data_IF_225845689434
#
_entry.id   IF_225845689434
#
_cell.length_a   1.000
_cell.length_b   1.000
_cell.length_c   1.000
_cell.angle_alpha   90.00
_cell.angle_beta   90.00
_cell.angle_gamma   90.00
#
_symmetry.space_group_name_H-M   'P 1'
#
loop_
_entity.id
_entity.type
_entity.pdbx_description
1 polymer ?
#
# COMPACT_ATOMS: atom_id res chain seq x y z
N UNK A 1 -17.76 -22.61 -9.97
CA UNK A 1 -17.90 -24.08 -9.53
C UNK A 1 -19.63 -24.45 -8.88
N UNK A 2 -20.05 -24.96 -9.39
CA UNK A 2 -21.49 -25.32 -9.09
C UNK A 2 -20.49 -26.72 -7.68
N UNK A 3 -21.44 -26.34 -6.47
CA UNK A 3 -21.12 -26.84 -5.64
C UNK A 3 -21.77 -28.20 -5.95
N UNK A 4 -20.49 -29.26 -6.20
CA UNK A 4 -21.12 -30.92 -6.18
C UNK A 4 -21.91 -31.55 -4.81
N UNK A 5 -23.17 -31.59 -4.82
CA UNK A 5 -23.88 -32.28 -3.89
C UNK A 5 -23.59 -33.71 -3.86
N UNK A 6 -23.61 -34.45 -2.91
CA UNK A 6 -23.68 -35.65 -1.88
C UNK A 6 -24.72 -35.79 -1.61
N UNK A 7 -25.66 -36.90 -1.96
CA UNK A 7 -26.71 -37.19 -1.66
C UNK A 7 -26.04 -38.76 -0.86
N UNK A 8 -26.41 -38.28 -0.02
CA UNK A 8 -26.02 -39.69 1.57
C UNK A 8 -27.11 -39.95 2.32
N UNK A 9 -27.57 -41.83 2.29
CA UNK A 9 -28.51 -41.83 3.14
C UNK A 9 -28.01 -42.09 5.03
N UNK A 10 -28.90 -40.94 5.81
CA UNK A 10 -28.58 -40.91 7.20
C UNK A 10 -27.02 -40.33 7.61
N UNK A 11 -26.89 -39.28 5.85
CA UNK A 11 -25.57 -38.82 6.39
C UNK A 11 -25.49 -37.29 6.63
N UNK A 12 -24.54 -36.66 6.82
CA UNK A 12 -23.89 -35.42 7.59
C UNK A 12 -24.67 -34.65 6.51
N UNK A 13 -25.69 -33.46 6.57
CA UNK A 13 -26.04 -32.04 6.08
C UNK A 13 -27.57 -32.18 6.04
N UNK A 14 -28.13 -31.03 4.97
CA UNK A 14 -29.47 -30.89 5.46
C UNK A 14 -30.62 -32.22 4.86
N UNK A 15 -31.76 -32.43 5.50
CA UNK A 15 -32.15 -33.18 4.90
C UNK A 15 -33.41 -32.50 3.65
N UNK A 16 -32.77 -33.93 2.10
CA UNK A 16 -33.57 -33.69 1.58
C UNK A 16 -35.37 -34.26 1.65
N UNK A 17 -35.85 -33.46 1.97
CA UNK A 17 -37.25 -34.07 2.69
C UNK A 17 -37.91 -34.43 1.17
N UNK A 18 -37.84 -33.73 -0.31
CA UNK A 18 -38.37 -34.28 -0.70
C UNK A 18 -38.21 -35.66 -1.86
N UNK A 19 -36.54 -36.04 -1.59
CA UNK A 19 -36.31 -37.37 -2.02
C UNK A 19 -36.66 -38.46 -0.62
N UNK A 20 -36.36 -38.20 0.16
CA UNK A 20 -36.62 -39.19 1.27
C UNK A 20 -38.16 -39.57 1.10
N UNK A 21 -38.81 -38.67 0.98
CA UNK A 21 -40.29 -38.85 0.90
C UNK A 21 -40.90 -40.03 -0.36
N UNK A 22 -39.81 -39.68 -1.55
CA UNK A 22 -40.75 -40.36 -2.49
C UNK A 22 -39.74 -41.44 -2.41
N UNK A 23 -38.48 -41.44 -1.95
CA UNK A 23 -37.96 -42.97 -2.38
C UNK A 23 -37.79 -43.80 -0.84
N UNK A 24 -38.18 -43.50 0.45
CA UNK A 24 -38.04 -44.13 1.56
C UNK A 24 -39.66 -44.26 1.75
N UNK A 25 -39.93 -45.71 2.55
CA UNK A 25 -40.99 -45.95 3.98
C UNK A 25 -40.93 -45.79 4.88
N UNK A 26 -42.08 -44.61 5.33
CA UNK A 26 -41.88 -44.03 6.64
C UNK A 26 -42.59 -45.46 7.47
N UNK A 27 -42.26 -45.45 9.04
CA UNK A 27 -42.90 -45.92 9.87
C UNK A 27 -44.51 -45.24 10.22
N UNK A 28 -45.08 -45.96 10.00
CA UNK A 28 -46.40 -45.13 11.22
C UNK A 28 -46.76 -45.61 12.18
N UNK A 29 -46.78 -44.40 13.02
CA UNK A 29 -46.86 -44.62 14.83
C UNK A 29 -47.48 -43.44 14.85
N UNK A 30 -48.27 -43.66 15.65
CA UNK A 30 -49.42 -42.59 16.41
C UNK A 30 -50.06 -41.70 15.10
N UNK A 31 -50.52 -42.19 13.75
CA UNK A 31 -50.96 -41.50 12.65
C UNK A 31 -49.41 -40.75 11.84
N UNK A 32 -48.69 -41.00 12.39
CA UNK A 32 -47.63 -39.88 12.13
C UNK A 32 -46.87 -41.02 12.01
N UNK A 33 -45.97 -40.00 10.33
CA UNK A 33 -44.92 -40.64 9.75
C UNK A 33 -43.61 -40.51 10.03
N UNK A 34 -42.07 -41.71 10.38
CA UNK A 34 -41.09 -41.55 10.81
C UNK A 34 -40.36 -42.24 10.11
N UNK A 35 -39.50 -41.66 9.33
CA UNK A 35 -38.81 -42.33 8.30
C UNK A 35 -36.89 -42.44 8.96
N UNK A 36 -36.71 -43.70 9.28
CA UNK A 36 -35.49 -44.29 9.27
C UNK A 36 -34.52 -43.70 9.04
N UNK A 37 -34.70 -43.92 7.59
CA UNK A 37 -33.78 -43.80 6.12
C UNK A 37 -34.24 -42.44 6.20
N UNK A 38 -33.26 -41.45 5.99
CA UNK A 38 -32.93 -40.05 5.37
C UNK A 38 -31.80 -39.84 4.42
N UNK A 39 -32.80 -39.31 3.16
CA UNK A 39 -31.73 -39.07 2.11
C UNK A 39 -31.16 -37.41 2.69
N UNK A 40 -29.52 -37.08 3.04
CA UNK A 40 -28.79 -36.09 2.99
C UNK A 40 -28.23 -35.37 2.17
N UNK A 41 -28.27 -33.95 1.62
CA UNK A 41 -27.57 -33.52 1.22
C UNK A 41 -26.05 -32.65 1.66
N UNK A 42 -25.04 -32.91 1.27
CA UNK A 42 -24.01 -31.76 1.42
C UNK A 42 -23.62 -31.45 0.15
N UNK A 43 -23.43 -30.10 0.27
CA UNK A 43 -22.55 -29.08 -0.30
C UNK A 43 -21.03 -29.46 -0.18
N UNK A 44 -20.66 -30.34 -0.93
CA UNK A 44 -18.82 -30.41 -1.00
C UNK A 44 -18.46 -29.03 -2.19
N UNK A 45 -17.56 -28.47 -1.45
CA UNK A 45 -16.61 -27.50 -1.97
C UNK A 45 -15.62 -28.78 -2.89
N UNK A 46 -15.68 -28.99 -3.79
CA UNK A 46 -14.96 -29.98 -5.25
C UNK A 46 -13.24 -28.87 -4.78
N UNK A 47 -12.48 -29.42 -4.08
CA UNK A 47 -11.23 -29.03 -3.72
C UNK A 47 -10.37 -29.36 -4.96
N UNK A 48 -10.45 -30.25 -5.95
CA UNK A 48 -10.70 -30.51 -7.25
C UNK A 48 -10.80 -29.10 -8.56
N UNK A 49 -11.22 -28.33 -7.86
CA UNK A 49 -11.76 -26.98 -8.78
C UNK A 49 -10.05 -26.80 -9.86
N UNK A 50 -10.16 -26.56 -10.95
CA UNK A 50 -9.60 -26.46 -11.96
C UNK A 50 -8.80 -24.96 -11.08
N UNK A 51 -9.96 -24.25 -11.57
CA UNK A 51 -9.49 -22.73 -11.26
C UNK A 51 -8.79 -22.61 -9.69
N UNK A 52 -9.25 -23.34 -8.65
CA UNK A 52 -8.93 -23.03 -7.41
C UNK A 52 -7.54 -23.70 -7.33
N UNK A 53 -6.91 -25.25 -7.99
CA UNK A 53 -5.27 -25.15 -8.12
C UNK A 53 -4.58 -24.32 -8.96
N UNK A 54 -4.82 -24.19 -10.09
CA UNK A 54 -4.07 -23.21 -10.69
C UNK A 54 -4.28 -22.14 -9.62
N UNK A 55 -4.99 -21.57 -9.19
CA UNK A 55 -4.64 -19.75 -8.37
C UNK A 55 -3.66 -20.44 -7.13
N UNK A 56 -3.65 -21.59 -6.79
CA UNK A 56 -2.82 -21.95 -5.61
C UNK A 56 -1.16 -22.23 -6.13
N UNK A 57 -0.97 -22.80 -8.05
CA UNK A 57 -0.29 -23.18 -8.04
C UNK A 57 0.88 -21.33 -8.52
N UNK A 58 -0.30 -20.75 -9.22
CA UNK A 58 -0.08 -19.09 -9.57
C UNK A 58 0.67 -18.45 -8.13
N UNK A 59 0.09 -18.34 -7.28
CA UNK A 59 0.40 -17.85 -5.82
C UNK A 59 1.90 -18.41 -5.39
N UNK A 60 2.27 -20.18 -5.38
CA UNK A 60 3.07 -20.60 -5.19
C UNK A 60 4.47 -20.59 -5.80
N UNK A 61 4.11 -20.18 -7.53
CA UNK A 61 5.16 -19.47 -8.47
C UNK A 61 5.66 -18.48 -8.26
N UNK A 62 4.69 -17.24 -8.24
CA UNK A 62 5.02 -16.00 -7.48
C UNK A 62 5.80 -15.91 -6.46
N UNK A 63 5.25 -16.74 -5.43
CA UNK A 63 5.74 -16.68 -4.07
C UNK A 63 7.49 -16.75 -4.37
N UNK A 64 7.77 -18.28 -5.16
CA UNK A 64 9.23 -18.55 -5.35
C UNK A 64 9.88 -17.77 -6.19
N UNK A 65 9.34 -16.83 -7.33
CA UNK A 65 10.06 -16.05 -8.10
C UNK A 65 10.53 -14.54 -7.30
N UNK A 66 9.20 -14.51 -6.07
CA UNK A 66 9.59 -12.99 -5.38
C UNK A 66 10.94 -13.73 -4.33
N UNK A 67 10.92 -14.68 -4.27
CA UNK A 67 12.10 -15.20 -3.15
C UNK A 67 13.36 -15.34 -3.96
N UNK A 68 13.31 -16.20 -5.02
CA UNK A 68 14.48 -15.95 -5.86
C UNK A 68 15.13 -14.48 -6.26
N UNK A 69 14.25 -13.68 -6.81
CA UNK A 69 14.96 -12.36 -6.85
C UNK A 69 15.27 -11.47 -5.54
N UNK A 70 14.95 -12.20 -4.34
CA UNK A 70 15.51 -11.55 -3.05
C UNK A 70 14.42 -9.97 -2.69
N UNK A 71 13.09 -10.09 -3.32
CA UNK A 71 12.46 -9.46 -3.20
C UNK A 71 11.08 -9.36 -2.29
N UNK A 72 11.04 -10.56 -1.64
CA UNK A 72 10.27 -10.65 -0.68
C UNK A 72 10.64 -10.42 0.69
N UNK A 73 11.69 -10.11 1.11
CA UNK A 73 12.05 -8.95 2.31
C UNK A 73 11.91 -7.66 1.83
N UNK A 74 12.01 -6.92 0.87
CA UNK A 74 12.05 -6.08 0.32
C UNK A 74 10.81 -5.21 0.29
N UNK A 75 9.79 -6.14 0.15
CA UNK A 75 8.13 -5.73 -0.02
C UNK A 75 7.67 -6.03 1.43
N UNK A 76 7.98 -6.84 2.46
CA UNK A 76 7.48 -7.00 3.48
C UNK A 76 6.42 -8.14 2.81
N UNK A 77 6.32 -9.37 1.85
CA UNK A 77 5.14 -10.05 1.04
C UNK A 77 5.16 -11.49 2.28
N UNK A 78 3.84 -11.68 2.47
CA UNK A 78 3.79 -12.66 2.57
C UNK A 78 3.99 -14.58 1.77
N UNK A 79 4.97 -15.11 1.74
CA UNK A 79 5.51 -15.77 0.86
C UNK A 79 4.07 -16.69 1.37
N UNK A 80 3.71 -17.36 0.23
CA UNK A 80 2.55 -18.52 0.20
C UNK A 80 3.12 -20.10 -0.61
N UNK A 81 3.42 -20.95 0.30
CA UNK A 81 3.54 -21.94 -1.04
C UNK A 81 2.41 -23.30 -0.33
N UNK A 82 1.23 -23.21 -1.05
CA UNK A 82 0.23 -23.84 -0.97
C UNK A 82 -0.16 -25.19 -2.29
N UNK A 83 0.71 -25.24 -3.49
CA UNK A 83 0.92 -25.79 -4.18
C UNK A 83 1.95 -26.49 -4.84
N UNK A 84 2.06 -27.79 -4.53
CA UNK A 84 3.35 -28.51 -5.36
C UNK A 84 3.62 -29.06 -6.86
N UNK A 85 2.26 -28.78 -7.39
CA UNK A 85 2.51 -29.36 -9.00
C UNK A 85 2.40 -28.10 -9.84
N UNK A 86 3.20 -28.99 -10.91
CA UNK A 86 3.92 -27.98 -12.25
C UNK A 86 2.93 -27.81 -13.32
N UNK A 87 3.36 -26.40 -13.76
CA UNK A 87 2.44 -26.53 -14.84
C UNK A 87 2.35 -27.22 -15.81
N UNK A 88 2.32 -28.03 -16.19
CA UNK A 88 2.18 -29.72 -17.10
C UNK A 88 0.51 -30.13 -16.40
N UNK A 89 0.05 -30.12 -15.14
CA UNK A 89 -0.85 -30.59 -14.92
C UNK A 89 -2.41 -29.70 -14.83
N UNK A 90 -1.62 -28.15 -15.59
CA UNK A 90 -3.10 -27.92 -16.19
C UNK A 90 -2.94 -27.31 -17.10
N UNK A 91 -2.14 -28.15 -18.58
CA UNK A 91 -2.06 -28.92 -19.87
C UNK A 91 -0.68 -26.89 -19.97
N UNK A 92 -1.27 -26.99 -21.86
CA UNK A 92 -0.67 -25.44 -22.19
C UNK A 92 -1.32 -24.38 -21.47
N UNK A 93 -0.62 -23.33 -21.95
CA UNK A 93 -0.92 -21.73 -21.96
C UNK A 93 -2.34 -21.41 -22.35
N UNK A 94 -2.49 -21.87 -23.50
CA UNK A 94 -3.69 -21.63 -24.41
C UNK A 94 -4.86 -22.48 -23.97
N UNK A 95 -4.47 -23.41 -23.73
CA UNK A 95 -5.79 -24.67 -22.50
C UNK A 95 -6.29 -23.47 -21.48
N UNK A 96 -5.15 -22.92 -20.58
CA UNK A 96 -5.50 -22.45 -19.45
C UNK A 96 -6.16 -20.93 -19.55
N UNK A 97 -5.31 -20.37 -20.71
CA UNK A 97 -6.22 -19.06 -20.99
C UNK A 97 -7.87 -19.26 -21.23
N UNK A 98 -8.16 -20.14 -22.48
CA UNK A 98 -9.42 -20.80 -22.38
C UNK A 98 -10.24 -21.15 -21.54
N UNK A 99 -9.95 -21.38 -20.30
CA UNK A 99 -10.58 -22.26 -19.52
C UNK A 99 -11.15 -21.12 -18.47
N UNK A 100 -9.78 -19.94 -18.22
CA UNK A 100 -10.07 -18.65 -17.44
C UNK A 100 -10.96 -17.84 -18.47
N UNK A 101 -11.04 -17.93 -19.79
CA UNK A 101 -12.06 -16.91 -20.45
C UNK A 101 -13.66 -17.98 -20.19
N UNK A 102 -13.69 -18.71 -20.07
CA UNK A 102 -15.03 -19.30 -19.99
C UNK A 102 -15.42 -18.92 -18.74
N UNK A 103 -14.52 -19.17 -17.36
CA UNK A 103 -15.12 -19.14 -15.83
C UNK A 103 -15.45 -17.27 -16.01
N UNK A 104 -14.89 -16.50 -16.37
CA UNK A 104 -14.58 -15.37 -16.80
C UNK A 104 -16.14 -14.99 -17.11
N UNK A 105 -17.04 -15.65 -18.14
CA UNK A 105 -18.50 -15.37 -18.39
C UNK A 105 -19.52 -15.63 -17.40
N UNK A 106 -19.00 -16.59 -16.81
CA UNK A 106 -19.87 -17.30 -15.69
C UNK A 106 -19.94 -17.01 -14.06
N UNK A 107 -18.45 -16.16 -13.84
CA UNK A 107 -18.53 -15.49 -12.72
C UNK A 107 -18.65 -14.43 -12.24
N UNK A 108 -20.13 -14.00 -11.62
CA UNK A 108 -20.53 -12.23 -11.29
C UNK A 108 -19.72 -11.96 -9.20
N UNK A 109 -19.07 -12.44 -9.19
CA UNK A 109 -18.09 -12.31 -8.33
C UNK A 109 -16.94 -11.10 -8.25
N UNK A 110 -16.97 -10.15 -8.04
CA UNK A 110 -16.09 -8.76 -8.52
C UNK A 110 -14.60 -9.14 -7.76
N UNK A 111 -14.79 -10.03 -6.48
CA UNK A 111 -13.26 -10.64 -6.25
C UNK A 111 -12.85 -11.49 -6.82
N UNK A 112 -13.85 -12.47 -7.59
CA UNK A 112 -13.28 -13.32 -8.51
C UNK A 112 -12.81 -12.77 -9.61
N UNK A 113 -13.52 -12.30 -10.23
CA UNK A 113 -13.26 -11.49 -11.29
C UNK A 113 -11.64 -11.16 -11.63
N UNK A 114 -11.68 -10.25 -10.21
CA UNK A 114 -10.27 -9.58 -10.32
C UNK A 114 -9.46 -11.02 -9.87
N UNK A 115 -9.11 -11.70 -8.98
CA UNK A 115 -8.36 -12.88 -9.16
C UNK A 115 -8.12 -13.63 -10.73
N UNK A 116 -9.58 -14.01 -11.01
CA UNK A 116 -8.83 -14.70 -12.74
C UNK A 116 -8.27 -13.47 -14.09
N UNK A 117 -8.96 -12.45 -13.61
CA UNK A 117 -8.13 -11.11 -14.72
C UNK A 117 -6.33 -11.09 -14.04
N UNK A 118 -6.13 -11.51 -12.80
CA UNK A 118 -4.63 -11.72 -12.93
C UNK A 118 -3.86 -12.83 -12.95
N UNK A 119 -4.78 -14.06 -12.88
CA UNK A 119 -4.35 -15.04 -13.45
C UNK A 119 -3.96 -15.52 -14.98
N UNK A 120 -5.16 -14.68 -15.11
CA UNK A 120 -4.68 -14.31 -16.81
C UNK A 120 -3.93 -13.83 -17.20
N UNK A 121 -3.44 -12.62 -16.88
CA UNK A 121 -2.52 -11.65 -16.78
C UNK A 121 -1.22 -12.42 -16.74
N UNK A 122 -1.02 -13.58 -15.71
CA UNK A 122 0.00 -14.00 -15.45
C UNK A 122 0.33 -15.06 -16.99
N UNK A 123 0.10 -16.14 -16.85
CA UNK A 123 0.08 -16.59 -18.13
C UNK A 123 0.15 -16.28 -19.67
N UNK A 124 -0.93 -15.02 -19.82
CA UNK A 124 -0.61 -13.89 -21.04
C UNK A 124 0.97 -13.26 -21.05
N UNK A 125 1.13 -12.44 -20.08
CA UNK A 125 2.54 -12.38 -20.08
C UNK A 125 3.91 -13.20 -20.04
N UNK A 126 3.74 -14.36 -19.37
CA UNK A 126 4.43 -15.52 -19.93
C UNK A 126 4.80 -16.22 -21.08
N UNK A 127 3.41 -15.89 -22.11
CA UNK A 127 3.58 -16.20 -23.77
C UNK A 127 4.30 -15.33 -23.95
N UNK A 128 4.05 -13.57 -23.98
CA UNK A 128 5.06 -12.90 -24.41
C UNK A 128 5.81 -13.09 -24.66
N UNK A 129 6.98 -13.19 -23.10
CA UNK A 129 7.93 -13.09 -22.95
C UNK A 129 8.70 -14.76 -23.45
N UNK A 130 8.25 -15.79 -23.90
CA UNK A 130 8.71 -16.78 -24.42
C UNK A 130 8.95 -16.60 -25.85
N UNK A 131 8.47 -15.87 -26.58
CA UNK A 131 8.55 -15.56 -27.42
C UNK A 131 10.26 -15.47 -27.85
N UNK A 132 11.00 -15.61 -28.77
CA UNK A 132 12.07 -15.38 -28.92
C UNK A 132 13.25 -13.91 -28.77
N UNK A 133 13.00 -13.55 -28.02
CA UNK A 133 13.66 -11.85 -27.32
C UNK A 133 13.93 -12.47 -26.25
N UNK A 134 15.13 -12.60 -25.57
CA UNK A 134 15.96 -12.88 -24.61
C UNK A 134 15.69 -11.62 -23.69
N UNK A 135 15.06 -10.94 -23.77
CA UNK A 135 13.99 -10.28 -22.74
C UNK A 135 13.42 -10.23 -21.63
N UNK A 136 13.68 -10.74 -20.38
CA UNK A 136 12.53 -10.31 -19.40
C UNK A 136 12.27 -9.09 -19.26
N UNK A 137 11.43 -8.51 -18.45
CA UNK A 137 11.08 -7.40 -18.37
C UNK A 137 9.90 -7.38 -17.26
N UNK A 138 10.66 -7.54 -16.09
CA UNK A 138 9.28 -7.57 -15.04
C UNK A 138 9.44 -5.67 -14.52
N UNK A 139 8.13 -5.50 -14.33
CA UNK A 139 8.06 -3.83 -13.84
C UNK A 139 7.08 -4.08 -12.83
N UNK A 140 7.14 -2.81 -12.21
CA UNK A 140 5.89 -2.47 -10.82
C UNK A 140 5.38 -1.07 -11.65
N UNK A 141 3.76 -1.34 -11.54
CA UNK A 141 3.45 0.09 -11.61
C UNK A 141 3.15 0.90 -10.91
N UNK A 142 3.83 0.24 -9.74
CA UNK A 142 3.77 1.46 -8.40
C UNK A 142 4.87 1.21 -7.88
N UNK A 143 6.28 2.05 -8.81
CA UNK A 143 7.33 2.41 -8.30
C UNK A 143 7.62 3.61 -7.34
N UNK A 144 6.55 4.71 -7.28
CA UNK A 144 6.14 5.45 -6.84
C UNK A 144 6.38 5.06 -5.42
N UNK A 145 5.61 4.02 -4.93
CA UNK A 145 5.60 3.44 -3.29
C UNK A 145 6.97 2.81 -3.07
N UNK A 146 8.12 2.18 -3.67
CA UNK A 146 9.06 2.32 -3.51
C UNK A 146 10.05 3.22 -3.37
N UNK A 147 10.03 4.36 -4.37
CA UNK A 147 10.60 5.42 -4.13
C UNK A 147 10.06 6.25 -2.85
N UNK A 148 8.87 6.25 -2.53
CA UNK A 148 8.66 6.58 -1.24
C UNK A 148 9.23 5.77 -0.02
N UNK A 149 9.08 4.49 0.24
CA UNK A 149 9.88 3.44 1.35
C UNK A 149 11.39 4.22 1.39
N UNK A 150 11.83 4.20 0.32
CA UNK A 150 13.26 3.97 0.11
C UNK A 150 13.88 5.76 0.64
N UNK A 151 13.27 6.52 0.44
CA UNK A 151 13.63 8.19 0.67
C UNK A 151 12.82 8.14 2.12
N UNK A 152 12.22 7.57 2.66
CA UNK A 152 11.52 7.64 4.18
C UNK A 152 12.46 6.76 5.11
N UNK A 153 13.15 5.43 4.29
CA UNK A 153 13.98 4.99 5.38
C UNK A 153 15.60 5.81 5.56
N UNK A 154 16.09 6.25 4.60
CA UNK A 154 17.64 6.98 3.90
C UNK A 154 17.19 7.97 4.77
N UNK A 155 16.36 8.86 4.96
CA UNK A 155 16.04 10.32 5.54
C UNK A 155 15.84 10.20 7.06
N UNK A 156 15.48 8.99 7.42
CA UNK A 156 15.09 8.77 9.20
C UNK A 156 16.22 9.60 9.67
N UNK A 157 15.52 9.58 10.95
CA UNK A 157 16.62 9.92 11.90
C UNK A 157 16.86 8.78 12.74
N UNK A 158 18.12 8.65 12.86
CA UNK A 158 18.82 7.39 13.48
C UNK A 158 18.36 7.06 15.20
N UNK A 159 17.28 8.14 15.51
CA UNK A 159 16.76 7.49 17.11
C UNK A 159 15.36 7.62 16.89
N UNK A 160 14.92 6.63 15.86
CA UNK A 160 13.19 6.05 15.83
C UNK A 160 12.93 4.82 15.87
N UNK A 161 11.81 4.03 16.62
CA UNK A 161 10.94 3.25 16.24
C UNK A 161 11.39 2.89 15.13
N UNK A 162 11.89 1.60 14.29
CA UNK A 162 11.59 0.83 12.84
C UNK A 162 9.98 1.06 12.42
N UNK A 163 9.25 0.56 13.35
CA UNK A 163 7.56 1.08 13.26
C UNK A 163 7.37 2.10 12.71
N UNK A 164 7.94 3.04 12.94
CA UNK A 164 6.80 4.25 12.54
C UNK A 164 7.70 5.03 11.39
N UNK A 165 6.74 5.72 10.47
CA UNK A 165 7.15 6.44 9.22
C UNK A 165 7.82 7.86 10.30
N UNK A 166 6.77 8.47 11.35
CA UNK A 166 6.58 9.73 11.42
C UNK A 166 7.60 9.70 13.09
N UNK A 167 8.74 10.33 13.54
CA UNK A 167 9.06 10.42 14.58
C UNK A 167 8.25 11.03 15.81
N UNK A 168 7.83 10.72 16.91
CA UNK A 168 7.87 11.13 18.08
C UNK A 168 7.93 11.93 18.71
N UNK A 169 7.60 13.18 19.49
CA UNK A 169 7.67 14.14 19.95
C UNK A 169 8.72 14.40 20.72
N UNK A 170 8.55 13.26 21.28
CA UNK A 170 10.18 13.07 22.50
C UNK A 170 11.03 12.52 22.05
N UNK A 171 11.38 12.23 20.97
CA UNK A 171 12.60 11.83 20.24
C UNK A 171 13.33 12.92 19.79
N UNK A 172 12.59 14.60 19.83
CA UNK A 172 13.12 15.83 19.65
C UNK A 172 13.61 16.40 21.18
N UNK A 173 13.46 15.76 22.19
CA UNK A 173 14.47 16.10 23.33
C UNK A 173 15.37 17.18 23.13
N UNK A 174 15.52 18.02 23.76
CA UNK A 174 15.29 18.72 24.76
C UNK A 174 14.17 19.72 24.21
N UNK A 175 13.77 19.92 22.77
CA UNK A 175 13.35 20.77 22.24
C UNK A 175 11.70 21.32 22.33
N UNK A 176 11.42 20.29 22.37
CA UNK A 176 9.90 20.36 22.63
C UNK A 176 9.41 19.91 24.13
N UNK A 177 8.41 20.85 25.01
CA UNK A 177 8.00 20.74 25.98
C UNK A 177 6.43 20.05 25.73
N UNK A 178 6.68 18.51 26.24
CA UNK A 178 5.61 18.01 26.01
C UNK A 178 4.49 18.23 26.54
N UNK A 179 4.29 18.40 28.04
CA UNK A 179 3.81 19.19 28.96
C UNK A 179 2.80 20.66 28.55
N UNK A 180 3.26 21.09 27.37
CA UNK A 180 2.67 22.40 27.04
C UNK A 180 1.36 21.54 25.85
N UNK A 181 1.97 21.34 25.06
CA UNK A 181 1.14 20.26 23.94
C UNK A 181 -0.02 19.54 24.16
N UNK A 182 -0.08 19.61 25.76
CA UNK A 182 -0.81 18.22 26.28
C UNK A 182 -1.95 17.77 26.97
N UNK A 183 -2.86 18.80 26.82
CA UNK A 183 -3.64 18.57 28.07
C UNK A 183 -4.91 16.90 26.48
N UNK A 184 -4.01 16.89 25.31
CA UNK A 184 -4.95 15.84 24.51
C UNK A 184 -4.63 14.36 24.90
N UNK A 185 -3.07 14.29 24.98
CA UNK A 185 -2.22 12.82 24.44
C UNK A 185 -1.83 12.35 26.58
N UNK A 186 -2.28 12.64 27.32
CA UNK A 186 -2.09 12.39 28.55
C UNK A 186 -1.18 11.03 28.90
N UNK A 187 -1.48 10.45 27.96
CA UNK A 187 -0.30 8.87 28.05
C UNK A 187 0.59 8.26 27.19
N UNK A 188 0.65 8.83 26.37
CA UNK A 188 1.66 8.39 25.34
C UNK A 188 2.74 9.77 24.51
N UNK A 189 3.01 10.30 24.44
CA UNK A 189 3.78 11.18 23.34
C UNK A 189 3.13 10.98 21.52
N UNK A 190 2.95 12.03 21.65
CA UNK A 190 2.44 11.81 19.96
C UNK A 190 3.67 11.73 19.15
N UNK A 191 3.07 11.30 18.12
CA UNK A 191 3.95 11.73 17.01
C UNK A 191 3.46 12.90 16.10
N UNK A 192 4.68 13.50 15.05
CA UNK A 192 4.56 14.52 14.76
C UNK A 192 3.15 14.69 13.85
N UNK A 193 2.86 13.78 13.02
CA UNK A 193 1.80 13.72 12.17
C UNK A 193 0.53 14.08 12.86
N UNK A 194 0.45 13.20 14.39
CA UNK A 194 -1.12 13.66 15.19
C UNK A 194 -1.13 14.66 15.68
N UNK A 195 -0.30 15.63 15.67
CA UNK A 195 -0.46 16.65 15.95
C UNK A 195 -0.93 17.84 15.02
N UNK A 196 -1.32 17.24 13.45
CA UNK A 196 -1.92 17.94 12.73
C UNK A 196 -3.70 17.58 12.89
N UNK A 197 -4.37 18.84 13.10
CA UNK A 197 -5.36 18.92 13.53
C UNK A 197 -6.55 18.44 12.27
N UNK A 198 -7.53 17.71 13.08
CA UNK A 198 -8.47 16.77 11.97
C UNK A 198 -9.35 17.61 11.96
N UNK A 199 -10.43 17.36 10.82
CA UNK A 199 -11.26 17.65 10.06
C UNK A 199 -12.52 17.62 10.96
N UNK A 200 -13.35 18.83 11.33
CA UNK A 200 -14.63 18.31 12.47
C UNK A 200 -16.05 18.44 11.29
N UNK A 201 -16.46 17.57 11.19
CA UNK A 201 -17.74 17.78 10.66
C UNK A 201 -19.05 17.89 11.60
N UNK A 202 -19.84 19.06 11.06
CA UNK A 202 -21.39 19.64 12.15
C UNK A 202 -22.31 19.32 11.19
N UNK A 203 -23.31 18.61 11.45
CA UNK A 203 -24.53 19.13 11.05
C UNK A 203 -25.08 20.57 11.22
N UNK A 204 -25.86 21.41 10.73
CA UNK A 204 -26.23 22.08 10.95
C UNK A 204 -27.66 22.38 11.86
N UNK A 205 -28.13 21.29 11.63
CA UNK A 205 -29.22 21.49 12.40
C UNK A 205 -29.31 20.03 13.52
N UNK A 206 -29.15 20.41 14.58
CA UNK A 206 -29.05 19.65 16.06
C UNK A 206 -28.10 18.48 15.22
N UNK A 207 -27.31 17.93 15.76
CA UNK A 207 -26.31 17.12 14.87
C UNK A 207 -24.93 16.89 15.92
N UNK A 208 -24.66 15.86 15.52
CA UNK A 208 -23.85 14.48 16.51
C UNK A 208 -22.15 15.44 15.41
N UNK A 209 -21.20 15.78 16.52
CA UNK A 209 -20.07 16.01 15.55
C UNK A 209 -19.30 14.58 15.77
N UNK A 210 -18.67 14.80 13.97
CA UNK A 210 -18.05 13.62 13.50
C UNK A 210 -16.54 14.05 13.35
N UNK A 211 -15.57 13.65 13.94
CA UNK A 211 -14.38 13.80 13.20
C UNK A 211 -13.65 12.62 12.87
N UNK A 212 -13.57 12.52 11.27
CA UNK A 212 -12.88 11.27 10.80
C UNK A 212 -11.49 11.25 11.42
N UNK A 213 -11.25 9.87 11.43
CA UNK A 213 -9.45 9.56 11.89
C UNK A 213 -8.32 10.19 11.08
N UNK A 214 -8.51 10.54 9.58
CA UNK A 214 -7.63 10.46 8.99
C UNK A 214 -7.62 12.31 8.59
N UNK A 215 -6.05 12.55 8.58
CA UNK A 215 -5.86 14.51 8.05
C UNK A 215 -4.84 14.25 7.36
N UNK A 216 -4.22 15.40 7.22
CA UNK A 216 -2.87 15.29 6.43
C UNK A 216 -1.78 14.23 6.91
N UNK A 217 -1.15 13.65 5.78
CA UNK A 217 -0.15 12.69 6.30
C UNK A 217 0.92 12.86 5.64
N UNK A 218 1.70 13.99 5.53
CA UNK A 218 2.92 13.92 4.77
C UNK A 218 4.08 12.51 4.98
N UNK A 219 4.56 12.75 4.00
CA UNK A 219 5.54 11.36 4.05
C UNK A 219 6.79 11.76 4.85
N UNK A 220 7.03 12.03 5.58
CA UNK A 220 8.47 12.78 6.06
C UNK A 220 8.48 14.07 6.61
N UNK A 221 8.65 13.90 8.29
CA UNK A 221 9.12 15.18 8.61
C UNK A 221 9.78 14.86 9.30
N UNK A 222 10.84 15.66 10.08
CA UNK A 222 11.89 15.63 10.69
C UNK A 222 12.51 17.22 11.28
N UNK A 223 12.95 17.15 12.61
CA UNK A 223 13.56 18.28 13.31
C UNK A 223 14.95 17.82 12.97
N UNK A 224 15.77 18.64 12.75
CA UNK A 224 17.79 18.49 12.80
C UNK A 224 17.86 19.67 13.63
N UNK A 225 18.63 19.36 14.59
CA UNK A 225 19.52 20.22 15.35
C UNK A 225 20.63 20.82 14.14
N UNK A 226 20.84 22.53 14.39
CA UNK A 226 22.12 22.68 13.73
C UNK A 226 23.48 22.36 13.85
N UNK A 227 24.24 22.28 13.60
CA UNK A 227 25.49 21.76 14.05
C UNK A 227 26.12 22.82 14.78
N UNK A 228 25.91 24.31 14.17
CA UNK A 228 26.59 25.56 14.91
C UNK A 228 25.27 26.33 15.67
N UNK A 229 24.56 26.03 16.07
CA UNK A 229 23.84 26.91 16.98
C UNK A 229 22.54 25.82 18.29
N UNK A 230 22.05 26.48 18.77
CA UNK A 230 21.25 25.60 19.78
C UNK A 230 19.81 25.86 18.87
N UNK A 231 19.64 26.25 17.34
CA UNK A 231 18.31 26.50 17.00
C UNK A 231 18.00 24.79 16.43
N UNK A 232 17.11 24.92 16.22
CA UNK A 232 16.57 23.55 14.67
C UNK A 232 16.06 24.14 13.65
N UNK A 233 15.98 23.48 12.40
CA UNK A 233 15.56 23.52 11.11
C UNK A 233 14.16 22.48 11.31
N UNK A 234 13.07 22.57 10.79
CA UNK A 234 11.99 21.85 10.25
C UNK A 234 12.21 21.24 8.70
N UNK A 235 12.20 20.01 9.15
CA UNK A 235 12.24 19.56 7.32
C UNK A 235 10.78 18.71 6.70
N UNK A 236 10.11 19.45 5.67
CA UNK A 236 9.05 19.03 5.29
C UNK A 236 9.65 18.00 3.75
N UNK A 237 8.75 16.94 3.88
CA UNK A 237 9.58 16.09 2.58
C UNK A 237 8.83 15.32 2.01
N UNK A 238 8.50 15.28 1.13
CA UNK A 238 7.33 14.56 -0.22
C UNK A 238 8.50 14.18 -1.05
N UNK A 239 7.99 12.52 -1.12
CA UNK A 239 9.40 11.70 -2.24
C UNK A 239 8.10 11.76 -3.39
N UNK A 240 8.29 12.19 -4.08
CA UNK A 240 7.34 12.18 -5.72
C UNK A 240 8.57 11.15 -6.93
N UNK A 241 8.18 10.12 -7.20
CA UNK A 241 8.52 10.02 -8.89
C UNK A 241 7.98 10.41 -10.04
N UNK A 242 8.74 11.84 -10.09
CA UNK A 242 8.62 12.32 -11.64
C UNK A 242 10.28 12.43 -11.67
N UNK A 243 10.18 12.91 -13.44
CA UNK A 243 11.23 13.48 -13.71
C UNK A 243 11.36 14.64 -14.58
N UNK A 244 11.32 15.91 -13.59
CA UNK A 244 11.07 16.98 -14.78
C UNK A 244 11.90 17.38 -15.35
N UNK A 245 11.47 17.42 -16.68
CA UNK A 245 12.22 18.22 -17.52
C UNK A 245 12.07 19.73 -17.80
N UNK A 246 13.34 20.28 -17.55
CA UNK A 246 13.52 21.67 -17.77
C UNK A 246 13.67 22.43 -18.79
N UNK A 247 13.12 23.31 -19.75
CA UNK A 247 12.75 23.90 -20.95
C UNK A 247 13.19 25.25 -20.92
N UNK A 248 14.38 26.52 -21.29
CA UNK A 248 14.25 27.48 -21.13
C UNK A 248 12.62 28.24 -20.77
N UNK A 249 12.08 27.91 -21.68
CA UNK A 249 10.33 28.17 -20.97
C UNK A 249 9.03 27.58 -20.77
N UNK A 250 9.60 26.36 -20.38
CA UNK A 250 8.84 25.10 -20.04
C UNK A 250 9.18 24.61 -19.43
N UNK A 251 8.23 23.43 -18.47
CA UNK A 251 8.80 22.13 -17.52
C UNK A 251 7.33 21.55 -17.87
N UNK A 252 8.20 20.03 -17.96
CA UNK A 252 7.25 18.87 -18.16
C UNK A 252 7.39 17.79 -17.56
N UNK A 253 6.45 17.07 -16.44
CA UNK A 253 6.72 15.71 -15.91
C UNK A 253 6.92 16.04 -14.54
N UNK A 254 5.97 17.51 -14.05
CA UNK A 254 6.53 17.99 -13.07
C UNK A 254 5.53 17.62 -11.65
N UNK A 255 4.87 17.60 -10.57
CA UNK A 255 4.20 17.54 -10.11
C UNK A 255 2.82 18.50 -10.28
N UNK A 256 1.70 17.70 -9.90
CA UNK A 256 0.50 18.63 -10.49
C UNK A 256 0.51 20.13 -9.26
N UNK A 257 -0.80 20.97 -9.41
CA UNK A 257 -1.28 22.05 -9.06
C UNK A 257 -1.53 21.42 -7.33
N UNK A 258 -2.13 19.71 -7.25
CA UNK A 258 -2.71 19.51 -6.13
C UNK A 258 -1.41 19.14 -4.97
N UNK A 259 -0.35 18.69 -5.59
CA UNK A 259 0.99 17.85 -4.80
C UNK A 259 1.30 19.28 -4.08
N UNK A 260 1.87 20.36 -5.03
CA UNK A 260 2.07 21.43 -4.64
C UNK A 260 1.64 21.85 -2.95
N UNK A 261 0.03 22.34 -3.63
CA UNK A 261 -1.06 22.95 -2.52
C UNK A 261 -0.69 21.76 -1.46
N UNK A 262 -1.00 20.71 -1.65
CA UNK A 262 -1.11 19.95 -0.52
C UNK A 262 0.19 19.99 0.31
N UNK A 263 1.37 20.61 -0.11
CA UNK A 263 2.80 20.16 0.34
C UNK A 263 2.57 21.93 1.07
N UNK A 264 2.06 23.03 0.66
CA UNK A 264 1.67 23.92 1.40
C UNK A 264 0.60 23.75 2.28
N UNK A 265 0.20 22.80 2.48
CA UNK A 265 -0.63 23.09 3.51
C UNK A 265 -0.37 21.68 4.98
N UNK A 266 0.81 20.95 4.52
CA UNK A 266 1.33 20.01 5.45
C UNK A 266 2.36 21.57 6.35
N UNK A 267 2.88 22.85 5.43
CA UNK A 267 3.36 23.87 6.70
C UNK A 267 2.43 24.22 7.12
N UNK A 268 1.49 24.85 6.87
CA UNK A 268 0.79 25.28 7.85
C UNK A 268 0.03 24.52 8.45
N UNK A 269 -0.11 23.42 8.94
CA UNK A 269 -0.63 22.79 9.96
C UNK A 269 0.17 22.76 10.60
N UNK A 270 1.58 22.78 10.76
CA UNK A 270 2.57 22.63 11.98
C UNK A 270 2.87 24.69 11.91
N UNK A 271 2.38 25.83 11.99
CA UNK A 271 2.95 26.92 11.64
C UNK A 271 2.62 27.14 12.99
N UNK A 272 1.72 27.04 14.09
CA UNK A 272 1.50 27.29 15.63
C UNK A 272 2.35 26.90 15.96
N UNK A 273 2.84 25.35 16.18
CA UNK A 273 3.84 24.69 17.10
C UNK A 273 5.61 25.15 16.29
N UNK A 274 5.65 25.67 15.05
CA UNK A 274 6.71 26.43 14.82
C UNK A 274 7.14 27.69 15.30
N UNK A 275 6.00 28.26 15.86
CA UNK A 275 6.30 29.55 16.33
C UNK A 275 5.84 29.74 17.48
N UNK A 276 5.61 28.91 17.86
CA UNK A 276 5.60 28.76 19.88
C UNK A 276 7.02 28.44 19.90
N UNK A 277 7.46 27.24 19.60
CA UNK A 277 8.75 26.33 19.37
C UNK A 277 10.11 27.72 19.09
N UNK A 278 10.12 28.90 18.54
CA UNK A 278 10.53 30.07 17.63
C UNK A 278 11.39 29.43 16.04
N UNK A 279 10.95 28.03 15.95
CA UNK A 279 11.50 27.43 14.83
C UNK A 279 11.05 28.55 13.24
N UNK A 280 12.22 29.37 13.24
CA UNK A 280 12.38 30.18 12.10
C UNK A 280 12.70 29.39 10.71
N UNK A 281 13.13 28.23 10.36
CA UNK A 281 13.94 28.25 9.72
C UNK A 281 13.08 26.15 9.14
N UNK A 282 12.20 26.83 8.16
CA UNK A 282 11.37 25.58 7.36
C UNK A 282 12.02 25.26 5.50
N UNK A 283 12.15 23.73 6.02
CA UNK A 283 12.94 23.37 4.27
C UNK A 283 11.47 22.62 3.83
N UNK A 284 11.13 22.89 2.47
CA UNK A 284 9.98 22.05 2.19
C UNK A 284 10.85 21.48 1.07
N UNK A 285 10.82 20.33 0.80
CA UNK A 285 11.44 19.34 -0.43
C UNK A 285 10.46 18.44 -0.71
N UNK A 286 10.47 18.70 -2.25
CA UNK A 286 10.06 17.42 -3.26
C UNK A 286 11.75 17.10 -3.35
N UNK A 287 11.39 14.92 -2.90
CA UNK A 287 12.44 14.68 -2.71
C UNK A 287 11.93 13.85 -4.26
N UNK A 288 13.15 13.62 -5.67
CA UNK A 288 12.95 13.55 -6.86
C UNK A 288 14.11 12.64 -7.17
N UNK A 289 13.51 11.25 -8.19
CA UNK A 289 14.77 10.40 -8.27
C UNK A 289 15.33 11.52 -10.05
N UNK A 290 17.00 11.77 -10.16
CA UNK A 290 17.14 12.03 -11.30
C UNK A 290 18.14 10.82 -12.05
N UNK A 291 17.95 11.13 -13.07
CA UNK A 291 18.76 10.13 -14.49
C UNK A 291 20.32 10.43 -14.39
N UNK A 292 20.92 9.30 -14.58
CA UNK A 292 22.06 9.29 -14.45
C UNK A 292 23.01 10.09 -15.68
N UNK A 293 22.17 10.87 -16.42
CA UNK A 293 22.66 11.77 -17.29
C UNK A 293 22.35 12.99 -17.05
N UNK A 294 21.92 13.30 -16.33
CA UNK A 294 20.81 14.43 -15.87
C UNK A 294 21.59 15.26 -14.76
N UNK A 295 22.25 17.09 -14.81
CA UNK A 295 23.18 17.87 -14.22
C UNK A 295 22.18 17.31 -12.48
N UNK A 296 22.85 17.87 -12.01
CA UNK A 296 22.47 17.98 -10.12
C UNK A 296 21.68 19.57 -10.11
N UNK A 297 20.37 19.40 -11.46
CA UNK A 297 19.09 20.32 -10.91
C UNK A 297 18.71 20.25 -9.72
N UNK A 298 19.04 21.11 -8.81
CA UNK A 298 17.98 22.05 -8.11
C UNK A 298 17.16 23.14 -8.39
N UNK A 299 15.95 23.03 -8.44
CA UNK A 299 14.90 23.78 -8.63
C UNK A 299 14.21 24.36 -7.17
N UNK A 300 12.95 25.47 -7.46
CA UNK A 300 12.36 25.49 -6.31
C UNK A 300 10.86 25.82 -7.11
N UNK A 301 9.50 25.69 -6.40
CA UNK A 301 8.05 25.91 -6.94
C UNK A 301 7.94 26.45 -5.94
N UNK A 302 6.83 28.00 -6.43
CA UNK A 302 5.74 28.73 -5.17
C UNK A 302 4.68 28.98 -5.90
N UNK A 303 4.30 29.59 -5.35
CA UNK A 303 2.62 29.94 -5.13
C UNK A 303 2.45 31.23 -4.49
N UNK A 304 2.94 32.07 -5.71
CA UNK A 304 2.68 33.85 -5.24
C UNK A 304 1.94 34.16 -4.49
N UNK A 305 0.59 33.94 -5.07
CA UNK A 305 -0.70 33.95 -3.55
C UNK A 305 -0.51 33.47 -2.20
N UNK A 306 0.67 32.54 -1.99
CA UNK A 306 0.97 31.88 -0.49
C UNK A 306 1.82 32.55 0.40
N UNK A 307 2.61 33.95 0.04
CA UNK A 307 3.53 34.91 0.23
C UNK A 307 2.76 35.62 1.21
N UNK A 308 1.83 35.99 1.13
CA UNK A 308 1.32 36.41 2.39
C UNK A 308 0.89 36.02 3.68
N UNK A 309 1.02 34.86 3.68
CA UNK A 309 1.27 34.08 4.84
C UNK A 309 2.95 33.19 5.25
N UNK A 310 3.48 33.75 4.73
CA UNK A 310 4.90 33.97 5.24
C UNK A 310 5.58 32.09 4.61
N UNK A 311 4.63 31.57 3.15
CA UNK A 311 5.00 30.53 3.14
C UNK A 311 6.20 30.55 2.01
N UNK A 312 7.53 30.12 2.58
CA UNK A 312 8.46 30.13 1.26
C UNK A 312 8.20 29.21 0.23
N UNK A 313 9.29 28.95 -0.51
CA UNK A 313 9.43 27.62 -1.57
C UNK A 313 9.67 26.55 -1.00
N UNK A 314 8.85 25.79 -2.17
CA UNK A 314 9.17 24.05 -2.17
C UNK A 314 10.50 24.08 -2.87
N UNK A 315 11.80 23.34 -2.27
CA UNK A 315 12.61 23.20 -3.26
C UNK A 315 12.48 21.64 -4.00
N UNK A 316 12.59 21.71 -4.80
CA UNK A 316 13.05 20.23 -5.83
C UNK A 316 14.54 20.01 -5.80
N UNK A 317 14.48 19.11 -5.18
CA UNK A 317 15.79 18.14 -4.85
C UNK A 317 15.72 16.52 -5.59
N UNK A 318 17.06 16.75 -6.43
CA UNK A 318 17.21 15.63 -7.62
C UNK A 318 18.37 14.18 -7.35
N UNK A 319 17.62 13.42 -6.73
CA UNK A 319 18.24 12.64 -6.22
C UNK A 319 18.65 11.43 -6.87
N UNK A 320 19.79 10.68 -6.65
CA UNK A 320 20.83 9.59 -7.76
C UNK A 320 19.95 8.85 -6.61
N UNK A 321 18.98 7.86 -7.72
CA UNK A 321 18.56 6.61 -7.15
C UNK A 321 19.25 4.99 -6.90
N UNK A 322 21.08 5.34 -7.18
CA UNK A 322 21.92 4.38 -6.88
C UNK A 322 22.17 4.63 -6.02
N UNK A 323 22.55 5.83 -5.35
CA UNK A 323 23.00 6.40 -4.23
C UNK A 323 21.91 5.77 -3.10
N UNK A 324 20.90 6.00 -3.58
CA UNK A 324 20.11 5.92 -2.23
C UNK A 324 19.09 4.56 -1.95
N UNK A 325 19.22 3.98 -3.17
CA UNK A 325 19.30 2.19 -2.98
C UNK A 325 20.12 1.63 -2.23
N UNK A 326 21.77 1.81 -3.00
CA UNK A 326 22.74 1.90 -2.13
C UNK A 326 22.80 1.72 -0.32
N UNK A 327 22.20 3.22 0.33
CA UNK A 327 22.17 3.58 1.24
C UNK A 327 21.05 2.68 2.32
N UNK A 328 19.88 2.76 1.50
CA UNK A 328 19.22 1.51 1.41
C UNK A 328 19.00 0.27 2.22
N UNK A 329 19.73 -0.26 0.89
CA UNK A 329 20.11 -1.76 1.34
C UNK A 329 21.10 -2.05 1.99
N UNK A 330 22.02 -1.06 2.38
CA UNK A 330 23.13 -0.85 3.77
C UNK A 330 22.56 -0.45 4.82
N UNK A 331 21.18 0.06 5.33
CA UNK A 331 20.75 0.52 6.23
C UNK A 331 21.31 1.56 6.60
N UNK A 332 22.08 2.84 6.02
CA UNK A 332 22.90 3.81 5.97
C UNK A 332 21.73 5.09 5.93
N UNK A 333 22.12 6.08 6.96
CA UNK A 333 21.40 7.44 6.49
C UNK A 333 21.83 8.45 6.32
N UNK A 334 20.73 8.94 5.12
CA UNK A 334 21.79 10.64 4.73
C UNK A 334 21.77 11.36 5.65
N UNK A 335 22.39 12.63 6.00
CA UNK A 335 22.03 13.71 6.75
C UNK A 335 21.34 14.85 6.08
N UNK A 336 20.17 14.76 6.12
CA UNK A 336 19.64 16.26 5.35
C UNK A 336 20.43 17.37 4.98
N UNK A 337 21.38 17.80 5.80
CA UNK A 337 22.53 19.41 5.29
C UNK A 337 23.50 18.68 4.10
N UNK A 338 23.35 17.37 3.57
CA UNK A 338 24.04 16.56 2.35
C UNK A 338 22.77 17.05 1.29
N UNK A 339 21.83 16.98 1.51
CA UNK A 339 21.38 17.60 0.36
C UNK A 339 21.35 19.24 -0.12
N UNK A 340 22.41 19.17 -0.26
CA UNK A 340 22.73 20.66 -1.33
C UNK A 340 22.70 20.21 -2.93
#
# INVERSE_FOLDING_TARGET
DEPSEILEINGSGEIYWQKTIDETYPLISNNKPYYVEIYTRKKVSNDASFIKRLHAYVVSQCSNELLKAGLSSFYNLPLAEISEEEQDAFGDTDYIISRIDSELREVFDERKIQVLKAIRLYFFSERVLTGDTEIQIMGTRSFNLIWEEVCAKVFRSQKGDAKTRHPNIDEIEPFIDFTKINKRFEQQPPTLVELIEQPIWKKYRKGSKGIPKRTFNPDYIRFEKRKKSSSYAFYILDAKYYCPIWDDTNIQGQPGIEDIAKQYLYYLSYQEILAEYNVKEVKNYFLMPKRASDPAITGFVKLGMLKQFGLGVIEVRMLSPDVLYDNYLKEQHINLSELK
#
